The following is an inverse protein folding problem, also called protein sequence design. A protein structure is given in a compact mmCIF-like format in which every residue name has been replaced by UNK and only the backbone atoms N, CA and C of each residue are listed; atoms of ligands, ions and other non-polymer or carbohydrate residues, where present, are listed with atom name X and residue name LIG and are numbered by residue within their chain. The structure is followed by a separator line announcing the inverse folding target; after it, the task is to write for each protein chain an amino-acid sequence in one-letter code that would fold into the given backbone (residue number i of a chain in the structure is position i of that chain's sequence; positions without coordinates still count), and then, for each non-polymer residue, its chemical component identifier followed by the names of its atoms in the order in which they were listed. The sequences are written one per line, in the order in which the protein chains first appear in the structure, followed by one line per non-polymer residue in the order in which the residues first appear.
data_IF_222823363190
#
_entry.id   IF_222823363190
#
_cell.length_a   1.000
_cell.length_b   1.000
_cell.length_c   1.000
_cell.angle_alpha   90.00
_cell.angle_beta   90.00
_cell.angle_gamma   90.00
#
_symmetry.space_group_name_H-M   'P 1'
#
loop_
_entity.id
_entity.type
_entity.pdbx_description
1 polymer ?
#
# COMPACT_ATOMS: atom_id res chain seq x y z
N UNK A 1 16.74 0.27 14.60
CA UNK A 1 16.43 -1.04 14.23
C UNK A 1 15.10 -1.60 13.99
N UNK A 2 14.05 -1.84 14.83
CA UNK A 2 12.80 -2.26 14.56
C UNK A 2 12.34 -1.24 13.68
N UNK A 3 12.29 -0.03 13.24
CA UNK A 3 12.03 0.94 12.82
C UNK A 3 12.30 0.88 11.45
N UNK A 4 13.19 1.29 11.21
CA UNK A 4 14.44 0.92 10.27
C UNK A 4 13.77 -0.06 9.25
N UNK A 5 13.69 -1.18 9.76
CA UNK A 5 13.43 -2.40 9.23
C UNK A 5 11.81 -2.47 8.07
N UNK A 6 10.88 -1.70 9.27
CA UNK A 6 9.31 -1.82 8.75
C UNK A 6 9.47 -0.60 7.83
N UNK A 7 10.46 0.43 7.95
CA UNK A 7 10.57 1.58 6.94
C UNK A 7 10.68 0.82 4.91
N UNK A 8 11.67 0.37 5.23
CA UNK A 8 12.20 -0.14 4.75
C UNK A 8 11.45 -1.46 3.56
N UNK A 9 10.32 -2.35 4.88
CA UNK A 9 9.52 -3.10 3.98
C UNK A 9 8.65 -2.19 2.95
N UNK A 10 8.16 -1.02 3.84
CA UNK A 10 7.44 0.30 3.09
C UNK A 10 7.99 0.87 1.68
N UNK A 11 8.83 1.07 1.81
CA UNK A 11 10.03 1.38 0.82
C UNK A 11 9.60 0.27 -0.40
N UNK A 12 10.27 -1.08 -0.06
CA UNK A 12 10.17 -2.15 -0.71
C UNK A 12 8.67 -2.21 -1.53
N UNK A 13 8.02 -2.28 -0.32
CA UNK A 13 6.51 -2.32 -1.13
C UNK A 13 5.65 -1.01 -2.48
N UNK A 14 6.42 0.44 -1.84
CA UNK A 14 6.41 1.17 -3.00
C UNK A 14 6.99 1.24 -4.49
N UNK A 15 8.55 0.36 -4.14
CA UNK A 15 9.30 0.19 -4.92
C UNK A 15 8.38 -0.85 -5.99
N UNK A 16 7.79 -2.17 -5.39
CA UNK A 16 7.30 -3.56 -5.87
C UNK A 16 5.86 -2.51 -7.16
N UNK A 17 5.04 -1.62 -6.01
CA UNK A 17 4.02 -1.48 -6.67
C UNK A 17 4.79 -0.05 -7.82
N UNK A 18 5.72 0.70 -8.01
CA UNK A 18 6.48 1.86 -8.87
C UNK A 18 5.45 1.28 -10.65
N UNK A 19 6.31 -0.14 -10.74
CA UNK A 19 5.72 -0.13 -12.01
C UNK A 19 4.70 -0.52 -12.80
N UNK A 20 3.84 -1.20 -12.45
CA UNK A 20 2.25 -1.49 -12.36
C UNK A 20 1.64 0.53 -12.24
N UNK A 21 1.92 0.92 -11.39
CA UNK A 21 2.06 2.25 -11.26
C UNK A 21 2.18 3.25 -12.48
N UNK A 22 3.31 3.43 -12.76
CA UNK A 22 3.98 4.00 -14.06
C UNK A 22 3.90 3.74 -14.88
N UNK A 23 3.92 2.62 -15.37
CA UNK A 23 3.34 1.93 -16.65
C UNK A 23 2.10 2.76 -17.38
N UNK A 24 0.85 3.04 -16.79
CA UNK A 24 -0.29 3.48 -16.89
C UNK A 24 -0.17 4.89 -17.33
N UNK A 25 1.09 5.71 -16.55
CA UNK A 25 1.05 7.22 -16.23
C UNK A 25 1.96 7.65 -16.82
N UNK A 26 3.51 7.47 -17.21
CA UNK A 26 4.73 7.56 -17.63
C UNK A 26 5.39 6.46 -18.10
N UNK A 27 4.63 5.53 -19.30
CA UNK A 27 5.63 4.64 -19.86
C UNK A 27 6.68 4.82 -20.50
N UNK A 28 6.93 5.53 -21.12
CA UNK A 28 8.07 6.47 -21.98
C UNK A 28 9.66 6.42 -20.91
N UNK A 29 9.61 6.80 -19.07
CA UNK A 29 10.01 6.91 -17.96
C UNK A 29 11.05 5.33 -17.56
N UNK A 30 9.77 3.92 -18.47
CA UNK A 30 10.33 2.50 -17.86
C UNK A 30 10.71 1.87 -19.34
N UNK A 31 10.91 2.97 -20.09
CA UNK A 31 11.19 2.36 -21.56
C UNK A 31 10.33 2.09 -22.73
N UNK A 32 8.98 1.85 -22.35
CA UNK A 32 7.85 1.96 -23.12
C UNK A 32 6.86 2.86 -24.12
N UNK A 33 7.15 1.65 -25.18
CA UNK A 33 6.33 2.93 -26.27
C UNK A 33 5.18 2.21 -26.83
N UNK A 34 3.77 2.66 -26.55
CA UNK A 34 2.83 1.85 -27.07
C UNK A 34 2.04 1.96 -28.03
N UNK A 35 1.89 1.17 -29.07
CA UNK A 35 1.03 1.66 -30.58
C UNK A 35 0.04 2.40 -30.11
N UNK A 36 -0.81 2.19 -29.19
CA UNK A 36 -2.41 2.82 -28.80
C UNK A 36 -2.74 2.34 -27.43
N UNK A 37 -3.87 3.74 -27.06
CA UNK A 37 -3.68 3.19 -25.66
C UNK A 37 -4.18 2.55 -25.32
N UNK A 38 -5.48 1.32 -26.32
CA UNK A 38 -5.74 0.12 -25.70
C UNK A 38 -4.92 -0.93 -25.34
N UNK A 39 -3.13 -0.92 -26.08
CA UNK A 39 -1.87 -1.67 -25.69
C UNK A 39 -1.83 -1.68 -24.26
N UNK A 40 -1.62 0.28 -23.87
CA UNK A 40 -1.33 0.74 -22.95
C UNK A 40 -2.28 0.33 -21.63
N UNK A 41 -3.79 0.54 -22.03
CA UNK A 41 -4.33 0.18 -21.13
C UNK A 41 -4.56 -1.43 -20.52
N UNK A 42 -4.54 -2.78 -21.74
CA UNK A 42 -4.12 -3.94 -21.35
C UNK A 42 -2.91 -4.64 -20.41
N UNK A 43 -1.75 -3.47 -20.97
CA UNK A 43 -0.77 -3.81 -20.01
C UNK A 43 -0.44 -3.23 -18.72
N UNK A 44 -1.06 -2.36 -18.53
CA UNK A 44 -1.69 -1.83 -17.26
C UNK A 44 -2.54 -2.43 -16.03
N UNK A 45 -3.65 -3.02 -17.07
CA UNK A 45 -4.30 -4.15 -16.33
C UNK A 45 -3.51 -5.62 -16.02
N UNK A 46 -2.77 -5.80 -16.85
CA UNK A 46 -2.26 -6.69 -16.60
C UNK A 46 -1.18 -6.91 -15.40
N UNK A 47 -0.31 -5.73 -15.54
CA UNK A 47 0.39 -5.49 -14.30
C UNK A 47 0.01 -5.30 -13.12
N UNK A 48 -1.06 -4.43 -13.06
CA UNK A 48 -1.77 -4.06 -11.92
C UNK A 48 -2.55 -5.48 -11.18
N UNK A 49 -3.04 -6.29 -11.99
CA UNK A 49 -3.74 -7.48 -11.85
C UNK A 49 -2.66 -8.82 -10.94
N UNK A 50 -1.76 -8.60 -11.87
CA UNK A 50 -0.74 -9.59 -11.63
C UNK A 50 0.22 -9.00 -9.90
N UNK A 51 0.15 -7.73 -9.46
CA UNK A 51 0.82 -7.47 -8.88
C UNK A 51 -0.24 -7.48 -7.34
N UNK A 52 -1.34 -7.42 -7.64
CA UNK A 52 -2.48 -7.65 -6.37
C UNK A 52 -2.37 -9.11 -6.75
N UNK A 53 -2.44 -10.28 -7.86
CA UNK A 53 -2.51 -11.65 -7.04
C UNK A 53 -1.11 -12.44 -6.61
N UNK A 54 0.13 -11.92 -7.30
CA UNK A 54 1.23 -12.26 -6.46
C UNK A 54 1.83 -11.46 -5.54
N UNK A 55 2.08 -10.12 -5.41
CA UNK A 55 3.12 -9.26 -4.42
C UNK A 55 2.27 -9.02 -3.57
N UNK A 56 1.20 -8.74 -3.49
CA UNK A 56 0.43 -8.14 -2.76
C UNK A 56 0.30 -8.81 -1.14
N UNK A 57 -0.45 -10.20 -1.29
CA UNK A 57 -0.44 -11.17 -0.39
C UNK A 57 0.64 -11.37 0.31
N UNK A 58 2.38 -11.18 -0.17
CA UNK A 58 3.33 -11.18 0.42
C UNK A 58 3.62 -10.20 1.16
N UNK A 59 3.51 -8.95 0.43
CA UNK A 59 3.67 -7.63 1.39
C UNK A 59 2.66 -7.12 2.96
N UNK A 60 1.42 -8.07 2.65
CA UNK A 60 0.49 -8.26 3.83
C UNK A 60 1.18 -9.21 4.86
N UNK A 61 1.21 -10.21 4.34
CA UNK A 61 2.20 -11.20 4.95
C UNK A 61 3.52 -11.13 5.97
N UNK A 62 4.11 -10.15 4.98
CA UNK A 62 5.09 -9.47 6.20
C UNK A 62 4.50 -8.14 7.06
N UNK A 63 3.44 -7.54 6.38
CA UNK A 63 3.04 -6.56 7.73
C UNK A 63 2.39 -7.35 8.92
N UNK A 64 1.71 -8.10 8.70
CA UNK A 64 1.08 -9.27 9.79
C UNK A 64 1.95 -9.57 10.68
N UNK A 65 3.40 -10.29 10.15
CA UNK A 65 4.26 -10.53 10.92
C UNK A 65 4.84 -9.75 11.64
N UNK A 66 5.25 -8.63 11.29
CA UNK A 66 5.56 -7.05 11.60
C UNK A 66 5.04 -6.89 12.65
N UNK A 67 3.53 -6.93 12.75
CA UNK A 67 2.67 -6.25 13.76
C UNK A 67 2.49 -7.51 14.75
N UNK A 68 2.50 -8.85 14.56
CA UNK A 68 2.21 -9.58 15.21
C UNK A 68 3.68 -9.70 16.32
N UNK A 69 4.31 -9.79 15.73
CA UNK A 69 5.76 -9.47 16.41
C UNK A 69 6.05 -8.21 17.68
N UNK A 70 5.63 -7.54 16.99
CA UNK A 70 5.71 -6.21 17.61
C UNK A 70 5.50 -6.21 18.78
N UNK A 71 4.38 -6.81 20.03
CA UNK A 71 3.94 -7.15 21.07
C UNK A 71 3.10 -6.03 21.29
N UNK A 72 2.54 -5.00 20.39
CA UNK A 72 1.77 -4.19 20.47
C UNK A 72 0.50 -3.89 19.21
N UNK A 73 0.20 -2.66 19.71
CA UNK A 73 -1.28 -2.19 18.73
C UNK A 73 -0.60 -1.92 17.04
N UNK A 74 0.80 -1.61 16.91
CA UNK A 74 1.46 -0.70 16.14
C UNK A 74 2.55 -1.20 15.69
N UNK A 75 3.15 -0.78 14.34
CA UNK A 75 4.30 -1.78 13.50
C UNK A 75 5.53 -2.10 14.66
N UNK A 76 5.88 -0.79 15.73
CA UNK A 76 7.00 -0.90 16.65
C UNK A 76 6.27 -1.08 18.03
N UNK A 77 5.72 -1.40 18.54
CA UNK A 77 4.92 -1.84 19.99
C UNK A 77 4.08 -0.82 19.92
N UNK A 78 4.01 -0.14 21.54
CA UNK A 78 2.92 0.81 22.24
C UNK A 78 2.71 1.46 21.50
N UNK A 79 3.29 2.48 20.95
CA UNK A 79 2.65 3.96 20.45
C UNK A 79 3.29 3.71 18.91
N UNK A 80 2.64 4.74 18.33
CA UNK A 80 2.26 5.33 16.91
C UNK A 80 3.80 5.67 16.52
N UNK A 81 4.69 5.57 15.60
CA UNK A 81 5.64 5.60 15.12
C UNK A 81 6.28 5.92 13.85
N UNK A 82 7.11 6.97 13.52
CA UNK A 82 7.25 7.40 11.77
C UNK A 82 6.58 6.12 10.76
N UNK A 83 7.01 4.73 11.04
CA UNK A 83 6.69 3.63 10.55
C UNK A 83 5.10 3.91 9.76
N UNK A 84 3.92 3.56 11.33
CA UNK A 84 2.79 3.71 11.11
C UNK A 84 2.53 5.03 10.20
N UNK A 85 2.91 6.17 10.18
CA UNK A 85 2.68 7.15 9.62
C UNK A 85 3.11 7.14 8.21
N UNK A 86 4.10 6.17 7.56
CA UNK A 86 4.44 6.20 6.38
C UNK A 86 3.85 5.21 5.70
N UNK A 87 3.37 4.21 6.50
CA UNK A 87 2.87 2.87 5.73
C UNK A 87 1.22 3.10 5.44
N UNK A 88 0.84 4.16 6.38
CA UNK A 88 -0.97 4.33 6.24
C UNK A 88 -1.20 4.82 4.93
N UNK A 89 -0.68 6.04 4.52
CA UNK A 89 -1.19 6.50 3.30
C UNK A 89 -1.21 5.63 2.52
N UNK A 90 -0.20 4.92 2.49
CA UNK A 90 0.31 4.02 1.30
C UNK A 90 -0.47 2.96 1.21
N UNK A 91 -1.06 2.38 2.79
CA UNK A 91 -2.27 1.56 2.74
C UNK A 91 -3.70 1.20 1.98
N UNK A 92 -3.65 3.15 2.61
CA UNK A 92 -5.07 3.73 2.03
C UNK A 92 -5.18 4.11 0.40
N UNK A 93 -4.58 3.89 -0.21
CA UNK A 93 -3.78 4.70 -1.44
C UNK A 93 -4.63 3.21 -2.34
N UNK A 94 -4.44 2.52 -2.01
CA UNK A 94 -5.47 0.83 -2.58
C UNK A 94 -6.85 1.14 -2.13
N UNK A 95 -7.08 1.18 -1.01
CA UNK A 95 -8.34 1.28 0.13
C UNK A 95 -9.67 2.21 -0.78
N UNK A 96 -8.99 3.08 -1.84
CA UNK A 96 -9.92 4.35 -1.97
C UNK A 96 -10.11 3.92 -3.22
N UNK A 97 -9.99 3.10 -4.22
CA UNK A 97 -10.60 2.95 -5.71
C UNK A 97 -10.12 4.09 -6.61
N UNK A 98 -8.64 4.81 -5.95
CA UNK A 98 -8.43 5.79 -7.01
C UNK A 98 -7.20 5.11 -7.87
N UNK A 99 -6.99 4.00 -8.18
CA UNK A 99 -6.11 3.22 -9.17
C UNK A 99 -7.18 2.34 -10.00
N UNK A 100 -7.27 2.47 -11.35
CA UNK A 100 -7.67 1.81 -12.21
C UNK A 100 -7.19 0.36 -12.20
N UNK A 101 -8.23 -0.70 -12.02
CA UNK A 101 -8.26 -2.16 -12.42
C UNK A 101 -7.66 -2.45 -10.78
N UNK A 102 -7.61 -1.39 -9.62
CA UNK A 102 -7.18 -1.70 -8.50
C UNK A 102 -8.81 -1.80 -6.89
N UNK A 103 -9.09 -2.82 -7.14
CA UNK A 103 -10.68 -2.87 -6.27
C UNK A 103 -10.67 -2.32 -4.84
N UNK A 104 -11.46 -1.12 -4.45
CA UNK A 104 -11.51 -0.82 -2.88
C UNK A 104 -11.30 -1.86 -1.84
N UNK A 105 -11.99 -2.94 -2.11
CA UNK A 105 -11.55 -3.50 -1.23
C UNK A 105 -10.70 -5.01 -1.18
N UNK A 106 -9.53 -4.75 -2.13
CA UNK A 106 -8.19 -5.18 -2.41
C UNK A 106 -7.14 -5.76 -1.21
N UNK A 107 -7.85 -4.81 0.20
CA UNK A 107 -6.90 -5.23 1.47
C UNK A 107 -8.15 -5.80 2.06
N UNK A 108 -9.56 -6.02 1.99
CA UNK A 108 -9.98 -6.75 3.01
C UNK A 108 -9.94 -8.39 3.37
N UNK A 109 -8.94 -9.05 2.15
CA UNK A 109 -8.57 -10.09 3.07
C UNK A 109 -7.65 -10.46 4.07
N UNK A 110 -6.77 -9.13 4.30
CA UNK A 110 -6.05 -8.96 5.04
C UNK A 110 -6.33 -8.42 6.46
N UNK A 111 -7.19 -9.64 7.77
CA UNK A 111 -7.91 -8.75 8.51
C UNK A 111 -6.83 -8.03 9.63
N UNK A 112 -5.82 -8.55 10.02
CA UNK A 112 -4.55 -8.24 10.84
C UNK A 112 -4.02 -6.71 10.20
N UNK A 113 -4.03 -6.57 8.96
CA UNK A 113 -3.64 -4.91 8.24
C UNK A 113 -4.91 -4.38 8.26
N UNK A 114 -6.11 -4.76 8.11
CA UNK A 114 -6.76 -3.70 8.03
C UNK A 114 -7.72 -2.96 9.64
N UNK A 115 -7.53 -4.02 10.50
CA UNK A 115 -7.86 -3.77 11.55
C UNK A 115 -6.68 -2.70 12.36
N UNK A 116 -5.34 -2.92 11.54
CA UNK A 116 -4.39 -1.78 12.09
C UNK A 116 -4.52 -0.63 11.61
N UNK A 117 -5.24 -0.73 10.05
CA UNK A 117 -5.60 0.40 9.74
C UNK A 117 -6.65 1.65 10.38
N UNK A 118 -7.57 0.69 10.79
CA UNK A 118 -8.86 1.05 11.47
C UNK A 118 -8.50 1.29 13.09
N UNK A 119 -7.38 1.19 13.81
CA UNK A 119 -7.10 1.64 14.73
C UNK A 119 -5.94 2.98 14.43
N UNK A 120 -5.24 3.19 13.26
CA UNK A 120 -4.34 4.49 13.45
C UNK A 120 -5.87 5.47 12.35
N UNK A 121 -6.62 5.49 11.79
CA UNK A 121 -8.15 6.16 11.94
C UNK A 121 -8.45 6.65 13.20
N UNK A 122 -8.27 5.84 14.02
CA UNK A 122 -8.87 6.41 15.61
C UNK A 122 -7.95 7.48 15.88
N UNK A 123 -6.68 7.35 15.57
CA UNK A 123 -5.87 8.20 16.68
C UNK A 123 -6.12 9.69 16.61
N UNK A 124 -6.85 10.16 17.43
CA UNK A 124 -7.41 11.69 17.39
C UNK A 124 -6.44 12.92 16.31
N UNK A 125 -5.41 12.80 16.52
CA UNK A 125 -4.03 13.85 15.32
C UNK A 125 -4.43 13.26 13.85
N UNK A 126 -4.65 11.93 13.70
CA UNK A 126 -4.82 11.60 12.01
C UNK A 126 -6.24 11.40 11.80
N UNK A 127 -7.21 11.25 12.96
CA UNK A 127 -8.49 11.07 12.44
C UNK A 127 -9.16 12.62 12.07
N UNK A 128 -8.31 13.32 13.21
CA UNK A 128 -8.20 15.17 13.02
C UNK A 128 -7.99 15.74 11.65
N UNK A 129 -6.74 15.47 11.14
CA UNK A 129 -6.24 15.59 9.91
C UNK A 129 -6.99 15.26 8.89
N UNK A 130 -7.62 13.64 8.72
CA UNK A 130 -8.32 13.36 7.46
C UNK A 130 -9.70 13.87 7.47
N UNK A 131 -10.51 14.26 8.68
CA UNK A 131 -11.63 15.04 8.74
C UNK A 131 -11.42 16.18 8.11
N UNK A 132 -10.18 16.87 7.96
CA UNK A 132 -9.89 18.09 7.31
C UNK A 132 -9.87 18.19 6.02
N UNK A 133 -9.21 17.27 5.52
CA UNK A 133 -9.21 16.91 4.14
C UNK A 133 -10.29 16.42 3.10
N UNK A 134 -11.19 16.42 4.08
CA UNK A 134 -12.71 15.67 3.22
C UNK A 134 -13.37 16.97 2.69
#
# INVERSE_FOLDING_TARGET
MEIDEVLALSDDLARAWSYPLYIGMKPGNLGHAFASDEDKTAKTKEMREKFLAEEMPKFMGFYTKALEKSGGPFFCGQKVTIADLQILPQLRYYSRGVADFVPANTLEPFPVVTAWIARMLEVPQIKAWYASKQ
#
